data_IF_384682517413
#
_entry.id   IF_384682517413
#
_cell.length_a   1.000
_cell.length_b   1.000
_cell.length_c   1.000
_cell.angle_alpha   90.00
_cell.angle_beta   90.00
_cell.angle_gamma   90.00
#
_symmetry.space_group_name_H-M   'P 1'
#
loop_
_entity.id
_entity.type
_entity.pdbx_description
1 polymer ?
#
# COMPACT_ATOMS: atom_id res chain seq x y z
N UNK A 1 -10.64 -27.07 -13.59
CA UNK A 1 -9.80 -26.56 -14.91
C UNK A 1 -8.28 -27.71 -14.17
N UNK A 2 -7.84 -27.63 -15.81
CA UNK A 2 -6.82 -28.40 -15.60
C UNK A 2 -5.64 -27.73 -14.94
N UNK A 3 -4.36 -27.95 -14.19
CA UNK A 3 -3.93 -27.60 -13.58
C UNK A 3 -2.81 -26.56 -14.41
N UNK A 4 -2.74 -25.56 -13.88
CA UNK A 4 -1.81 -24.30 -14.80
C UNK A 4 -0.52 -24.69 -14.29
N UNK A 5 0.62 -25.11 -15.61
CA UNK A 5 1.88 -25.59 -15.57
C UNK A 5 2.37 -24.34 -14.53
N UNK A 6 3.56 -24.39 -13.37
CA UNK A 6 4.26 -23.83 -12.43
C UNK A 6 4.82 -22.88 -13.68
N UNK A 7 4.58 -21.64 -13.24
CA UNK A 7 5.23 -20.22 -14.09
C UNK A 7 6.28 -19.92 -13.47
N UNK A 8 7.39 -19.30 -14.13
CA UNK A 8 8.03 -18.62 -12.64
C UNK A 8 8.14 -16.88 -12.95
N UNK A 9 8.12 -16.25 -11.63
CA UNK A 9 7.28 -14.56 -12.04
C UNK A 9 8.71 -14.46 -10.79
N UNK A 10 9.79 -13.54 -11.95
CA UNK A 10 10.30 -12.45 -10.86
C UNK A 10 9.65 -11.04 -10.59
N UNK A 11 9.60 -10.51 -9.40
CA UNK A 11 9.24 -9.22 -8.61
C UNK A 11 10.13 -8.71 -8.60
N UNK A 12 10.40 -7.17 -9.08
CA UNK A 12 10.91 -6.17 -9.20
C UNK A 12 10.89 -5.06 -7.98
N UNK A 13 11.45 -4.97 -6.97
CA UNK A 13 11.52 -3.56 -5.98
C UNK A 13 12.51 -3.02 -5.75
N UNK A 14 12.29 -1.73 -5.45
CA UNK A 14 13.58 -1.02 -4.43
C UNK A 14 14.41 -1.74 -3.53
N UNK A 15 13.69 -2.20 -2.18
CA UNK A 15 14.61 -2.68 -1.37
C UNK A 15 12.87 -3.37 -0.56
N UNK A 16 13.64 -3.97 0.24
CA UNK A 16 12.64 -5.21 1.36
C UNK A 16 13.02 -4.62 2.51
N UNK A 17 12.29 -3.06 3.31
CA UNK A 17 12.47 -2.90 4.53
C UNK A 17 11.38 -2.34 5.51
N UNK A 18 10.60 -1.96 4.86
CA UNK A 18 8.91 -1.68 5.33
C UNK A 18 8.21 -0.80 4.54
N UNK A 19 6.98 -0.96 4.51
CA UNK A 19 6.09 -0.25 3.88
C UNK A 19 5.49 -0.99 2.83
N UNK A 20 4.01 -0.21 2.33
CA UNK A 20 3.21 -1.04 1.27
C UNK A 20 3.75 -2.10 0.34
N UNK A 21 4.73 -1.13 -0.07
CA UNK A 21 4.76 -1.74 -1.42
C UNK A 21 5.79 -3.44 -1.55
N UNK A 22 6.77 -3.33 0.20
CA UNK A 22 7.32 -4.66 -0.17
C UNK A 22 6.66 -5.55 1.12
N UNK A 23 5.62 -5.16 1.54
CA UNK A 23 4.84 -6.07 2.30
C UNK A 23 4.02 -6.81 1.15
N UNK A 24 3.20 -6.10 0.24
CA UNK A 24 2.57 -6.62 -1.07
C UNK A 24 3.62 -7.61 -1.83
N UNK A 25 4.61 -7.24 -2.04
CA UNK A 25 5.35 -7.86 -2.93
C UNK A 25 5.98 -9.46 -1.84
N UNK A 26 6.30 -9.67 -0.96
CA UNK A 26 5.88 -10.87 0.29
C UNK A 26 4.58 -11.49 0.16
N UNK A 27 3.57 -10.56 -0.34
CA UNK A 27 2.14 -11.22 -0.35
C UNK A 27 2.03 -11.95 -1.21
N UNK A 28 2.89 -11.61 -2.37
CA UNK A 28 2.29 -12.07 -3.72
C UNK A 28 3.41 -13.14 -4.36
N UNK A 29 4.36 -13.16 -3.60
CA UNK A 29 5.54 -14.07 -3.00
C UNK A 29 4.85 -15.29 -2.91
N UNK A 30 4.61 -14.94 -1.40
CA UNK A 30 3.71 -16.39 -0.87
C UNK A 30 2.96 -16.86 -1.64
N UNK A 31 2.11 -15.94 -2.08
CA UNK A 31 0.76 -16.58 -3.05
C UNK A 31 1.40 -17.10 -4.46
N UNK A 32 2.30 -16.83 -4.57
CA UNK A 32 2.95 -17.77 -5.57
C UNK A 32 3.37 -18.69 -5.46
N UNK A 33 4.19 -19.28 -4.20
CA UNK A 33 4.92 -20.23 -3.54
C UNK A 33 3.71 -21.43 -3.34
N UNK A 34 2.60 -21.21 -2.70
CA UNK A 34 1.75 -21.46 -2.51
C UNK A 34 0.21 -22.42 -3.75
N UNK A 35 0.78 -21.41 -4.61
CA UNK A 35 0.16 -22.00 -5.90
C UNK A 35 1.09 -23.17 -6.75
N UNK A 36 2.39 -23.64 -6.33
CA UNK A 36 3.21 -24.56 -6.96
C UNK A 36 3.83 -23.50 -7.72
N UNK A 37 4.13 -22.46 -7.59
CA UNK A 37 4.97 -21.31 -9.17
C UNK A 37 6.09 -21.24 -8.37
N UNK A 38 7.07 -21.04 -9.20
CA UNK A 38 8.33 -20.14 -8.91
C UNK A 38 8.69 -19.18 -9.12
N UNK A 39 8.69 -18.60 -7.35
CA UNK A 39 8.76 -17.14 -6.84
C UNK A 39 10.24 -16.75 -6.59
N UNK A 40 10.59 -15.81 -7.77
CA UNK A 40 11.80 -14.90 -7.52
C UNK A 40 11.40 -13.26 -7.20
N UNK A 41 12.75 -12.20 -6.31
CA UNK A 41 12.44 -11.36 -6.27
C UNK A 41 13.46 -10.75 -5.84
N UNK A 42 14.07 -9.62 -6.71
CA UNK A 42 15.19 -8.62 -7.47
C UNK A 42 15.06 -7.71 -6.17
N UNK A 43 15.56 -7.40 -5.61
CA UNK A 43 15.89 -5.76 -4.66
C UNK A 43 17.13 -5.55 -3.75
N UNK A 44 17.32 -4.09 -3.74
CA UNK A 44 18.49 -3.81 -3.08
C UNK A 44 18.91 -4.10 -1.45
N UNK A 45 18.07 -5.65 -1.18
CA UNK A 45 17.90 -6.34 0.09
C UNK A 45 17.36 -5.84 1.35
N UNK A 46 17.59 -5.95 2.53
CA UNK A 46 16.72 -5.07 3.82
C UNK A 46 15.96 -6.47 4.37
N UNK A 47 15.39 -5.99 5.64
CA UNK A 47 15.32 -6.87 6.77
C UNK A 47 13.92 -7.77 6.58
N UNK A 48 13.32 -7.54 5.73
CA UNK A 48 12.12 -8.47 5.23
C UNK A 48 12.62 -9.86 4.01
N UNK A 49 13.60 -9.82 3.53
CA UNK A 49 14.38 -10.97 3.13
C UNK A 49 14.64 -11.72 3.39
N UNK A 50 14.70 -12.55 4.93
CA UNK A 50 14.77 -13.14 5.73
C UNK A 50 13.53 -14.07 5.55
N UNK A 51 12.40 -13.25 6.05
CA UNK A 51 11.22 -13.64 6.14
C UNK A 51 10.12 -13.99 4.66
N UNK A 52 11.20 -13.93 3.54
CA UNK A 52 10.88 -13.83 1.77
C UNK A 52 11.29 -15.13 1.74
N UNK A 53 12.70 -15.88 2.11
CA UNK A 53 12.94 -16.72 1.85
C UNK A 53 12.78 -17.88 2.65
N UNK A 54 12.24 -17.36 4.05
CA UNK A 54 11.88 -18.50 4.88
C UNK A 54 10.19 -19.21 4.70
N UNK A 55 9.62 -18.18 3.44
CA UNK A 55 8.29 -18.25 2.83
C UNK A 55 8.35 -19.56 1.67
N UNK A 56 9.58 -19.20 1.22
CA UNK A 56 9.92 -20.11 -0.02
C UNK A 56 10.68 -19.51 -1.46
N UNK A 57 10.34 -18.20 -1.38
CA UNK A 57 10.78 -17.16 -2.37
C UNK A 57 12.44 -17.24 -2.89
N UNK A 58 13.10 -16.94 -3.31
CA UNK A 58 14.46 -16.49 -3.83
C UNK A 58 14.47 -15.26 -4.32
N UNK A 59 15.51 -14.76 -3.10
CA UNK A 59 16.27 -13.66 -3.23
C UNK A 59 17.12 -13.16 -4.18
N UNK A 60 17.31 -12.39 -4.72
CA UNK A 60 18.69 -11.87 -6.03
C UNK A 60 18.55 -10.21 -5.57
N UNK A 61 19.95 -10.39 -5.74
CA UNK A 61 20.85 -9.20 -4.89
C UNK A 61 20.45 -7.82 -6.52
N UNK A 62 19.74 -6.93 -6.35
CA UNK A 62 19.96 -5.99 -7.56
C UNK A 62 19.71 -4.75 -7.22
N UNK A 63 20.44 -3.85 -6.89
CA UNK A 63 21.06 -2.39 -6.34
C UNK A 63 19.98 -1.78 -7.39
N UNK A 64 18.42 -1.43 -7.77
CA UNK A 64 17.89 -1.10 -8.91
C UNK A 64 16.99 0.62 -8.11
N UNK A 65 17.46 0.72 -6.45
CA UNK A 65 16.51 1.99 -6.09
C UNK A 65 17.02 3.42 -6.27
N UNK A 66 18.49 3.55 -6.69
CA UNK A 66 19.16 4.78 -6.90
C UNK A 66 18.59 5.23 -8.10
N UNK A 67 17.74 6.53 -8.23
CA UNK A 67 17.49 7.49 -9.47
C UNK A 67 19.35 7.95 -9.88
N UNK A 68 19.76 7.27 -10.60
CA UNK A 68 21.06 7.65 -10.91
C UNK A 68 20.98 7.19 -12.65
N UNK A 69 22.27 8.62 -13.22
CA UNK A 69 22.39 7.34 -14.75
C UNK A 69 23.03 5.87 -14.66
N UNK A 70 23.79 5.98 -13.65
CA UNK A 70 24.78 4.76 -12.97
C UNK A 70 23.33 3.34 -12.77
N UNK A 71 22.66 3.60 -12.60
CA UNK A 71 21.41 2.23 -12.16
C UNK A 71 20.87 2.08 -13.45
N UNK A 72 21.09 3.12 -15.13
CA UNK A 72 20.64 2.68 -16.27
C UNK A 72 21.54 1.60 -16.75
N UNK A 73 22.98 2.18 -16.76
CA UNK A 73 23.84 0.83 -16.95
C UNK A 73 24.15 -0.52 -16.86
N UNK A 74 23.29 -0.77 -16.07
CA UNK A 74 22.97 -1.76 -15.57
C UNK A 74 21.88 -2.77 -16.48
N UNK A 75 21.33 -1.97 -17.39
CA UNK A 75 20.49 -2.51 -18.38
C UNK A 75 21.09 -4.15 -18.66
N UNK A 76 22.15 -3.73 -20.00
CA UNK A 76 22.72 -4.93 -20.20
C UNK A 76 22.61 -6.11 -19.17
N UNK A 77 23.39 -5.83 -18.47
CA UNK A 77 23.49 -7.06 -17.22
C UNK A 77 22.34 -7.82 -16.86
N UNK A 78 21.61 -6.70 -16.85
CA UNK A 78 19.80 -7.39 -16.09
C UNK A 78 19.45 -8.35 -17.29
N UNK A 79 19.51 -7.49 -18.62
CA UNK A 79 19.06 -8.42 -19.78
C UNK A 79 19.86 -9.61 -19.72
N UNK A 80 20.87 -10.09 -20.12
CA UNK A 80 21.50 -11.40 -19.83
C UNK A 80 21.13 -12.15 -18.55
N UNK A 81 20.92 -11.61 -17.38
CA UNK A 81 20.48 -12.34 -16.17
C UNK A 81 18.70 -12.74 -16.38
N UNK A 82 18.44 -12.04 -16.97
CA UNK A 82 16.97 -12.17 -17.00
C UNK A 82 16.57 -13.30 -18.37
N UNK A 83 17.85 -13.09 -19.50
CA UNK A 83 18.03 -14.16 -20.35
C UNK A 83 17.79 -15.47 -20.12
N UNK A 84 19.20 -15.78 -18.97
CA UNK A 84 19.66 -17.15 -18.06
C UNK A 84 18.71 -17.63 -17.11
N UNK A 85 17.86 -16.28 -16.64
CA UNK A 85 16.71 -17.12 -15.69
C UNK A 85 15.70 -17.60 -16.50
N UNK A 86 15.64 -16.81 -17.08
CA UNK A 86 14.10 -17.45 -18.16
C UNK A 86 12.88 -17.37 -17.33
N UNK A 87 12.29 -15.91 -16.70
CA UNK A 87 11.59 -16.09 -16.41
C UNK A 87 9.94 -16.10 -17.44
N UNK A 88 8.59 -16.84 -16.76
CA UNK A 88 7.58 -16.38 -17.68
C UNK A 88 6.74 -14.78 -17.34
N UNK A 89 7.11 -14.15 -16.12
CA UNK A 89 6.46 -13.14 -15.95
C UNK A 89 7.74 -12.16 -15.12
N UNK A 90 7.75 -10.87 -15.71
CA UNK A 90 8.18 -9.81 -14.61
C UNK A 90 7.11 -8.86 -14.06
N UNK A 91 7.14 -8.62 -13.27
CA UNK A 91 6.20 -8.12 -12.44
C UNK A 91 6.79 -6.77 -11.75
N UNK A 92 6.73 -5.65 -12.03
CA UNK A 92 7.79 -4.40 -11.50
C UNK A 92 6.81 -3.18 -10.79
N UNK A 93 6.80 -3.07 -9.97
CA UNK A 93 6.63 -2.42 -8.75
C UNK A 93 6.70 -1.18 -8.37
N UNK A 94 7.72 -0.40 -8.81
CA UNK A 94 8.45 0.97 -8.46
C UNK A 94 9.26 1.21 -9.52
N UNK A 95 8.82 2.74 -9.95
CA UNK A 95 9.39 3.70 -10.97
C UNK A 95 10.97 3.43 -11.94
N UNK A 96 11.71 3.25 -10.58
CA UNK A 96 13.03 2.88 -11.16
C UNK A 96 13.90 1.71 -11.70
N UNK A 97 13.22 0.30 -10.95
CA UNK A 97 13.42 -0.74 -11.52
C UNK A 97 12.24 -0.64 -12.70
N UNK A 98 11.53 0.31 -13.23
CA UNK A 98 10.31 -0.20 -13.62
C UNK A 98 11.56 0.18 -14.89
N UNK A 99 12.12 1.39 -14.97
CA UNK A 99 12.78 1.91 -16.29
C UNK A 99 14.31 0.95 -16.47
N UNK A 100 14.91 0.49 -15.66
CA UNK A 100 15.58 -0.63 -16.30
C UNK A 100 15.14 -1.61 -16.62
N UNK A 101 13.89 -2.34 -16.24
CA UNK A 101 13.50 -3.44 -16.49
C UNK A 101 13.42 -3.14 -17.80
N UNK A 102 12.04 -2.72 -18.40
CA UNK A 102 11.57 -1.84 -19.30
C UNK A 102 12.73 -2.27 -20.62
N UNK A 103 14.06 -1.16 -20.32
CA UNK A 103 15.09 -0.52 -21.28
C UNK A 103 15.11 -2.53 -21.30
N UNK A 104 15.89 -3.43 -20.67
CA UNK A 104 16.58 -4.38 -20.60
C UNK A 104 15.15 -5.60 -21.84
N UNK A 105 13.98 -5.14 -20.88
CA UNK A 105 13.35 -6.61 -21.69
C UNK A 105 12.70 -5.85 -23.12
N UNK A 106 12.93 -4.49 -24.09
CA UNK A 106 12.31 -4.19 -25.11
C UNK A 106 13.80 -4.90 -26.20
N UNK A 107 14.69 -4.66 -25.73
CA UNK A 107 15.65 -5.46 -26.62
C UNK A 107 16.05 -6.86 -26.59
N UNK A 108 15.33 -7.64 -25.54
CA UNK A 108 15.07 -9.19 -25.49
C UNK A 108 14.17 -9.59 -26.62
N UNK A 109 14.51 -10.37 -27.36
CA UNK A 109 14.04 -11.22 -28.54
C UNK A 109 12.21 -11.18 -27.89
N UNK A 110 11.43 -10.22 -28.87
CA UNK A 110 9.79 -10.41 -28.61
C UNK A 110 9.13 -11.63 -28.45
N UNK A 111 10.06 -12.79 -29.81
CA UNK A 111 9.01 -13.94 -29.37
C UNK A 111 9.52 -15.03 -28.31
N UNK A 112 10.06 -14.47 -27.27
CA UNK A 112 10.69 -15.43 -26.17
C UNK A 112 10.72 -14.56 -25.01
N UNK A 113 10.81 -13.48 -25.12
CA UNK A 113 10.76 -12.78 -24.02
C UNK A 113 9.67 -12.94 -23.03
N UNK A 114 10.10 -12.63 -21.61
CA UNK A 114 8.97 -12.60 -20.63
C UNK A 114 7.72 -11.74 -20.85
N UNK A 115 6.37 -11.67 -20.06
CA UNK A 115 5.23 -10.78 -20.11
C UNK A 115 6.18 -10.14 -19.05
N UNK A 116 5.28 -8.59 -19.44
CA UNK A 116 6.06 -7.91 -18.19
C UNK A 116 3.94 -6.92 -17.80
N UNK A 117 4.32 -7.06 -16.65
CA UNK A 117 3.25 -6.70 -15.45
C UNK A 117 3.94 -5.68 -14.61
N UNK A 118 3.16 -4.73 -15.22
CA UNK A 118 3.30 -3.27 -13.61
C UNK A 118 2.42 -2.75 -12.33
N UNK A 119 2.36 -2.60 -11.25
CA UNK A 119 1.99 -2.40 -10.49
C UNK A 119 1.71 -0.94 -10.17
N UNK A 120 1.19 0.23 -9.95
CA UNK A 120 0.85 1.47 -9.57
C UNK A 120 0.76 1.38 -8.27
N UNK A 121 1.51 1.80 -7.62
CA UNK A 121 1.42 1.53 -6.10
C UNK A 121 1.35 3.16 -5.34
N UNK A 122 1.45 4.07 -6.15
CA UNK A 122 1.50 5.70 -5.94
C UNK A 122 0.91 6.46 -6.82
N UNK A 123 0.01 7.45 -6.40
CA UNK A 123 -0.28 8.46 -7.05
C UNK A 123 0.78 9.58 -7.04
N UNK A 124 1.79 9.33 -8.54
CA UNK A 124 3.22 10.27 -8.22
C UNK A 124 2.46 11.62 -8.86
N UNK A 125 3.48 12.77 -8.55
CA UNK A 125 3.78 13.67 -9.39
C UNK A 125 3.49 13.15 -10.96
N UNK A 126 2.67 13.76 -12.04
CA UNK A 126 2.20 13.86 -13.34
C UNK A 126 3.54 14.15 -13.72
N UNK A 127 4.74 13.00 -14.39
CA UNK A 127 5.82 13.56 -15.71
C UNK A 127 6.30 12.01 -16.27
N UNK A 128 6.79 12.79 -17.22
CA UNK A 128 7.38 11.38 -18.03
C UNK A 128 8.10 10.46 -17.41
N UNK A 129 8.70 10.52 -16.33
CA UNK A 129 9.43 9.49 -15.33
C UNK A 129 8.57 8.52 -14.65
N UNK A 130 7.07 8.87 -14.80
CA UNK A 130 6.29 8.31 -14.10
C UNK A 130 5.35 7.60 -14.90
N UNK A 131 5.54 8.31 -16.49
CA UNK A 131 4.57 7.36 -17.44
C UNK A 131 5.38 6.10 -17.26
N UNK A 132 6.85 5.62 -16.78
CA UNK A 132 7.06 4.26 -16.96
C UNK A 132 5.99 2.65 -16.40
N UNK A 133 5.31 3.19 -15.35
CA UNK A 133 4.11 2.11 -15.07
C UNK A 133 3.27 2.10 -15.52
N UNK A 134 3.10 2.17 -16.72
CA UNK A 134 1.81 2.18 -18.13
C UNK A 134 2.40 1.54 -18.82
N UNK A 135 3.71 1.12 -18.93
CA UNK A 135 4.00 1.05 -19.48
C UNK A 135 4.37 -0.87 -19.60
N UNK A 136 3.55 -1.51 -18.70
CA UNK A 136 3.13 -3.11 -18.76
C UNK A 136 2.33 -3.46 -20.35
N UNK A 137 2.25 -4.70 -19.92
CA UNK A 137 1.61 -5.44 -21.21
C UNK A 137 0.39 -5.59 -20.01
N UNK A 138 0.07 -5.43 -18.74
CA UNK A 138 -0.79 -5.67 -18.04
C UNK A 138 -0.26 -4.55 -17.12
N UNK A 139 -1.14 -3.19 -16.54
CA UNK A 139 -0.74 -2.64 -15.41
C UNK A 139 -1.89 -2.72 -14.48
N UNK A 140 -1.17 -3.16 -13.08
CA UNK A 140 -1.89 -3.56 -11.93
C UNK A 140 -2.39 -1.96 -11.04
N UNK A 141 -3.99 -1.66 -11.15
CA UNK A 141 -4.19 -0.31 -10.57
C UNK A 141 -4.77 -0.95 -9.19
N UNK A 142 -4.18 -0.29 -8.39
CA UNK A 142 -4.83 -0.79 -6.59
C UNK A 142 -5.87 -0.25 -6.45
N UNK A 143 -6.70 0.76 -7.08
CA UNK A 143 -7.94 1.59 -6.98
C UNK A 143 -8.36 1.97 -8.03
N UNK A 144 -9.58 2.57 -7.92
CA UNK A 144 -9.70 2.96 -9.43
C UNK A 144 -9.51 4.78 -9.37
N UNK A 145 -9.07 5.26 -8.31
CA UNK A 145 -8.33 6.14 -8.60
C UNK A 145 -7.02 6.49 -9.42
N UNK A 146 -6.19 5.24 -8.47
CA UNK A 146 -4.54 4.75 -9.36
C UNK A 146 -5.29 4.30 -10.99
N UNK A 147 -6.54 3.75 -11.12
CA UNK A 147 -6.70 3.28 -12.66
C UNK A 147 -7.01 4.28 -13.47
N UNK A 148 -7.88 5.53 -13.03
CA UNK A 148 -8.31 6.54 -13.80
C UNK A 148 -7.03 7.74 -13.81
N UNK A 149 -5.60 7.26 -12.76
CA UNK A 149 -4.57 8.19 -12.82
C UNK A 149 -3.73 7.46 -13.90
N UNK A 150 -3.40 6.18 -14.63
CA UNK A 150 -3.28 5.38 -15.48
C UNK A 150 -3.56 5.37 -16.81
N UNK A 151 -4.82 5.92 -16.46
CA UNK A 151 -5.78 6.64 -18.32
C UNK A 151 -5.28 7.46 -18.81
N UNK A 152 -5.90 8.81 -17.59
CA UNK A 152 -4.97 10.35 -17.68
C UNK A 152 -3.94 10.52 -17.96
N UNK A 153 -3.06 10.27 -17.23
CA UNK A 153 -1.47 10.73 -16.89
C UNK A 153 -0.88 9.14 -17.71
N UNK A 154 -0.74 8.38 -17.64
CA UNK A 154 0.05 7.35 -18.21
C UNK A 154 0.06 7.06 -19.63
N UNK A 155 -1.20 7.07 -20.36
CA UNK A 155 -1.67 6.99 -21.95
C UNK A 155 -1.92 5.10 -22.17
N UNK A 156 -2.63 4.27 -20.92
CA UNK A 156 -3.12 3.14 -20.51
C UNK A 156 -4.12 3.07 -21.21
N UNK A 157 -4.47 2.00 -21.71
CA UNK A 157 -6.08 2.24 -22.08
C UNK A 157 -6.51 1.24 -20.96
N UNK A 158 -7.54 1.03 -20.76
CA UNK A 158 -8.72 0.41 -20.47
C UNK A 158 -8.48 -1.20 -20.27
N UNK A 159 -8.36 -1.22 -21.49
CA UNK A 159 -8.36 -3.25 -21.27
C UNK A 159 -7.40 -3.61 -21.02
N UNK A 160 -5.76 -3.11 -20.80
CA UNK A 160 -4.31 -3.63 -20.18
C UNK A 160 -4.43 -2.91 -18.64
N UNK A 161 -5.86 -2.87 -18.21
CA UNK A 161 -5.65 -2.15 -16.73
C UNK A 161 -6.64 -3.53 -16.01
N UNK A 162 -5.92 -4.06 -14.95
CA UNK A 162 -6.65 -4.46 -14.29
C UNK A 162 -6.21 -3.98 -12.79
N UNK A 163 -7.90 -3.90 -12.20
CA UNK A 163 -8.32 -3.19 -11.25
C UNK A 163 -8.37 -3.84 -10.04
N UNK A 164 -7.22 -4.16 -9.40
CA UNK A 164 -6.86 -5.27 -7.77
C UNK A 164 -6.54 -4.51 -6.65
N UNK A 165 -7.63 -4.25 -5.97
CA UNK A 165 -7.32 -3.41 -4.83
C UNK A 165 -6.44 -4.45 -4.32
N UNK A 166 -5.74 -3.44 -2.94
CA UNK A 166 -5.14 -4.07 -1.67
C UNK A 166 -5.96 -4.56 -0.82
N UNK A 167 -5.39 -5.88 -0.16
CA UNK A 167 -6.33 -6.26 1.40
C UNK A 167 -5.64 -6.24 2.54
N UNK A 168 -6.11 -6.66 3.25
CA UNK A 168 -5.84 -7.33 4.64
C UNK A 168 -6.32 -8.61 4.71
N UNK A 169 -5.36 -9.61 5.69
CA UNK A 169 -5.77 -11.08 6.30
C UNK A 169 -6.80 -10.28 6.90
N UNK A 170 -7.55 -10.98 6.83
CA UNK A 170 -9.01 -10.89 8.25
C UNK A 170 -7.91 -11.83 9.48
N UNK A 171 -7.48 -12.57 9.21
CA UNK A 171 -6.78 -13.60 10.94
C UNK A 171 -5.39 -12.73 11.46
N UNK A 172 -4.66 -11.39 10.74
CA UNK A 172 -4.06 -10.42 11.02
C UNK A 172 -4.97 -9.11 11.52
N UNK A 173 -6.12 -8.70 11.25
CA UNK A 173 -6.94 -7.69 11.60
C UNK A 173 -8.09 -8.62 12.24
N UNK A 174 -8.58 -9.18 13.31
CA UNK A 174 -9.91 -9.65 12.87
C UNK A 174 -11.12 -9.01 13.81
N UNK A 175 -12.16 -9.10 13.19
CA UNK A 175 -12.93 -8.19 14.11
C UNK A 175 -13.41 -8.33 15.41
N UNK A 176 -13.23 -7.38 16.14
CA UNK A 176 -13.74 -6.90 17.33
C UNK A 176 -12.62 -7.09 18.08
N UNK A 177 -11.22 -7.33 17.43
CA UNK A 177 -10.21 -7.97 18.39
C UNK A 177 -9.79 -6.95 19.60
N UNK A 178 -9.36 -7.95 20.63
CA UNK A 178 -9.37 -7.12 22.22
C UNK A 178 -7.31 -7.67 22.10
N UNK A 179 -7.18 -6.41 22.95
CA UNK A 179 -5.41 -6.57 23.21
C UNK A 179 -5.24 -7.22 24.33
N UNK A 180 -4.34 -8.19 24.48
CA UNK A 180 -4.25 -8.86 25.55
C UNK A 180 -4.02 -8.21 26.95
N UNK A 181 -4.32 -9.00 28.42
CA UNK A 181 -4.43 -7.65 29.37
C UNK A 181 -2.67 -7.10 29.51
N UNK A 182 -1.97 -8.34 29.04
CA UNK A 182 -0.36 -7.93 29.20
C UNK A 182 -0.28 -6.82 28.84
N UNK A 183 -0.45 -6.75 27.15
CA UNK A 183 -0.38 -5.42 26.33
C UNK A 183 -0.80 -4.48 26.87
N UNK A 184 -1.70 -4.30 27.54
CA UNK A 184 -2.77 -3.28 28.37
C UNK A 184 -2.11 -3.06 29.27
N UNK A 185 -1.83 -3.83 30.09
CA UNK A 185 -0.69 -3.17 31.21
C UNK A 185 0.68 -2.64 30.70
N UNK A 186 1.34 -3.18 29.78
CA UNK A 186 2.41 -2.26 29.22
C UNK A 186 2.06 -0.78 28.74
N UNK A 187 0.83 -0.91 27.63
CA UNK A 187 0.52 0.22 27.11
C UNK A 187 0.15 1.25 28.42
N UNK A 188 -0.14 0.97 29.47
CA UNK A 188 -0.65 2.33 30.72
C UNK A 188 0.08 2.17 31.48
N UNK A 189 1.75 1.37 31.37
CA UNK A 189 2.45 2.23 32.12
C UNK A 189 3.45 2.82 31.21
N UNK A 190 3.42 2.51 29.78
CA UNK A 190 4.17 3.39 28.77
C UNK A 190 3.54 4.90 28.66
N UNK A 191 2.38 4.76 28.70
CA UNK A 191 1.65 6.58 28.40
C UNK A 191 0.37 6.39 29.59
N UNK A 192 0.64 6.62 30.35
CA UNK A 192 -0.36 6.84 31.72
C UNK A 192 -1.09 8.10 31.45
N UNK A 193 -0.82 8.96 30.63
CA UNK A 193 -1.34 10.59 30.44
C UNK A 193 -3.03 10.53 29.68
N UNK A 194 -2.74 8.44 28.81
CA UNK A 194 -3.57 8.36 28.05
C UNK A 194 -4.96 7.54 28.05
N UNK A 195 -4.67 7.24 29.85
CA UNK A 195 -5.40 6.13 30.31
C UNK A 195 -7.01 6.90 30.28
N UNK A 196 -8.28 6.49 30.83
CA UNK A 196 -9.22 6.33 30.96
C UNK A 196 -9.78 7.87 29.26
N UNK A 197 -8.97 7.40 28.50
CA UNK A 197 -9.50 8.49 27.54
C UNK A 197 -9.67 7.93 26.22
N UNK A 198 -10.79 8.46 24.88
CA UNK A 198 -10.92 8.01 24.21
C UNK A 198 -9.91 8.64 22.92
N UNK A 199 -9.41 7.65 22.26
CA UNK A 199 -8.44 8.06 21.69
C UNK A 199 -8.24 8.43 20.49
N UNK A 200 -8.33 9.16 19.38
CA UNK A 200 -7.94 10.06 18.21
C UNK A 200 -6.60 9.25 17.70
N UNK A 201 -6.74 8.03 16.94
CA UNK A 201 -5.45 7.92 16.35
C UNK A 201 -5.25 8.42 14.89
N UNK A 202 -4.11 9.30 14.53
CA UNK A 202 -3.43 9.63 13.39
C UNK A 202 -2.03 8.48 13.07
N UNK A 203 -2.04 6.99 12.02
CA UNK A 203 -1.30 6.53 12.16
C UNK A 203 -0.70 7.02 10.94
N UNK A 204 0.76 6.74 10.79
CA UNK A 204 1.75 6.95 9.73
C UNK A 204 3.00 8.27 9.71
N UNK A 205 4.28 7.86 8.81
CA UNK A 205 5.14 8.87 8.88
C UNK A 205 4.86 9.93 9.61
N UNK A 206 5.50 10.82 10.07
CA UNK A 206 5.81 12.08 10.47
C UNK A 206 6.53 12.78 9.14
N UNK A 207 5.42 13.69 8.28
CA UNK A 207 5.30 13.95 7.24
C UNK A 207 4.11 14.95 6.56
N UNK A 208 4.58 16.13 6.13
CA UNK A 208 3.36 17.57 5.37
C UNK A 208 2.55 16.34 4.60
N UNK A 209 2.70 15.21 4.58
CA UNK A 209 1.57 14.86 3.50
C UNK A 209 0.58 13.94 4.34
N UNK A 210 1.19 13.78 5.19
CA UNK A 210 -0.02 13.50 6.54
C UNK A 210 -0.77 14.00 7.36
N UNK A 211 -0.81 15.31 7.17
CA UNK A 211 -1.29 16.78 7.86
C UNK A 211 -1.84 16.31 9.31
N UNK A 212 -0.75 16.10 10.15
CA UNK A 212 -1.12 15.64 11.92
C UNK A 212 -1.86 17.39 11.97
N UNK A 213 -1.52 18.08 11.59
CA UNK A 213 -2.14 19.61 11.71
C UNK A 213 -3.47 19.46 12.41
N UNK A 214 -4.22 18.51 11.45
CA UNK A 214 -5.55 18.27 11.31
C UNK A 214 -5.79 17.78 12.98
N UNK A 215 -5.47 16.95 13.27
CA UNK A 215 -5.87 16.34 14.66
C UNK A 215 -5.71 17.27 15.88
N UNK A 216 -4.44 18.06 15.67
CA UNK A 216 -4.46 19.17 16.43
C UNK A 216 -5.09 19.86 16.69
N UNK A 217 -5.78 20.32 15.66
CA UNK A 217 -6.79 21.58 15.70
C UNK A 217 -8.40 20.61 15.93
N UNK A 218 -8.49 19.53 15.52
CA UNK A 218 -9.84 18.88 16.12
C UNK A 218 -9.50 18.61 17.77
N UNK A 219 -8.58 18.55 18.11
CA UNK A 219 -8.66 18.65 19.68
C UNK A 219 -8.55 19.32 20.36
N UNK A 220 -8.20 20.52 19.72
CA UNK A 220 -7.80 21.73 20.47
C UNK A 220 -9.72 22.40 20.57
N UNK A 221 -10.19 22.10 19.53
CA UNK A 221 -11.85 22.82 19.26
C UNK A 221 -12.51 21.48 20.44
N UNK A 222 -12.29 20.35 20.17
CA UNK A 222 -12.90 19.44 21.20
C UNK A 222 -13.06 19.91 22.37
N UNK A 223 -11.90 20.21 23.13
CA UNK A 223 -11.38 20.67 24.37
C UNK A 223 -12.37 21.79 25.10
N UNK A 224 -12.09 22.71 23.49
CA UNK A 224 -12.62 24.09 23.75
C UNK A 224 -14.32 24.11 23.84
N UNK A 225 -14.84 22.73 23.11
CA UNK A 225 -16.14 22.59 24.02
C UNK A 225 -16.36 21.94 24.85
N UNK A 226 -15.52 21.64 25.59
CA UNK A 226 -16.08 20.62 27.18
C UNK A 226 -15.81 19.19 26.79
N UNK A 227 -15.23 18.87 25.66
CA UNK A 227 -14.96 17.34 25.97
C UNK A 227 -13.65 17.12 26.16
N UNK A 228 -13.31 16.74 27.47
CA UNK A 228 -12.06 16.71 27.89
C UNK A 228 -11.46 14.97 28.31
N UNK A 229 -12.71 14.28 28.25
CA UNK A 229 -11.66 12.81 28.06
C UNK A 229 -11.29 12.30 26.77
N UNK A 230 -11.00 13.06 25.91
CA UNK A 230 -10.14 12.73 24.22
C UNK A 230 -8.80 13.04 24.70
N UNK A 231 -8.03 12.17 23.85
CA UNK A 231 -6.79 12.52 23.42
C UNK A 231 -6.19 11.92 22.35
N UNK A 232 -4.97 12.74 21.75
CA UNK A 232 -4.60 12.80 20.30
C UNK A 232 -3.33 11.56 20.62
N UNK A 233 -3.48 10.58 19.52
CA UNK A 233 -2.65 9.63 19.43
C UNK A 233 -1.54 9.38 18.29
N UNK A 234 -0.48 10.09 18.10
CA UNK A 234 0.00 10.05 16.91
C UNK A 234 1.23 9.18 16.65
N UNK A 235 0.85 8.09 15.47
CA UNK A 235 2.08 6.82 15.52
C UNK A 235 2.60 7.02 14.30
N UNK A 236 3.47 6.37 14.16
CA UNK A 236 4.36 7.16 13.49
C UNK A 236 6.07 7.61 13.19
N UNK A 237 7.32 6.77 12.34
CA UNK A 237 8.36 7.32 12.80
C UNK A 237 8.53 8.58 11.93
N UNK A 238 9.58 9.38 12.80
CA UNK A 238 10.62 10.55 11.40
C UNK A 238 11.69 9.74 11.38
N UNK A 239 12.15 10.30 9.95
CA UNK A 239 13.37 10.58 9.67
C UNK A 239 13.79 11.87 9.51
N UNK A 240 15.52 11.66 9.58
CA UNK A 240 16.21 13.41 9.20
C UNK A 240 15.90 14.08 8.31
N UNK A 241 14.70 13.59 7.22
CA UNK A 241 14.77 14.64 6.17
C UNK A 241 13.00 15.17 6.74
N UNK A 242 12.32 14.59 8.15
CA UNK A 242 11.46 15.29 8.61
C UNK A 242 11.31 15.97 9.83
N UNK A 243 12.68 16.18 10.57
CA UNK A 243 13.20 16.57 11.30
C UNK A 243 12.36 17.93 12.20
N UNK A 244 12.42 18.90 10.88
CA UNK A 244 11.99 20.23 10.72
C UNK A 244 10.54 20.54 11.08
N UNK A 245 9.84 19.44 10.24
CA UNK A 245 8.42 19.29 10.36
C UNK A 245 7.71 18.87 11.80
N UNK A 246 8.23 17.85 12.44
CA UNK A 246 8.31 17.59 13.53
C UNK A 246 8.24 18.59 14.90
N UNK A 247 9.39 19.37 14.73
CA UNK A 247 9.81 20.26 15.62
C UNK A 247 8.55 21.63 15.34
N UNK A 248 7.83 22.02 14.06
CA UNK A 248 6.98 22.34 13.73
C UNK A 248 5.63 21.70 14.21
N UNK A 249 5.34 20.76 14.19
CA UNK A 249 3.76 19.98 15.04
C UNK A 249 4.53 20.19 16.74
N UNK A 250 5.25 20.13 17.55
CA UNK A 250 5.61 20.10 18.96
C UNK A 250 4.99 21.63 19.46
N UNK A 251 5.69 22.76 18.19
CA UNK A 251 5.54 24.09 18.92
C UNK A 251 3.76 24.02 17.97
N UNK A 252 2.90 23.66 17.07
CA UNK A 252 1.93 23.92 17.29
C UNK A 252 1.19 23.15 18.03
N UNK A 253 1.21 21.77 18.75
CA UNK A 253 0.25 21.45 20.19
C UNK A 253 0.88 22.55 21.14
N UNK A 254 2.16 22.78 21.51
CA UNK A 254 1.78 24.06 22.71
C UNK A 254 1.34 25.21 22.40
N UNK A 255 1.36 25.33 21.74
CA UNK A 255 0.13 27.19 20.75
C UNK A 255 -0.92 26.65 21.14
N UNK A 256 -1.36 25.11 20.45
CA UNK A 256 -3.34 24.84 20.93
C UNK A 256 -3.27 24.68 22.32
N UNK A 257 -2.59 24.63 23.01
CA UNK A 257 -2.71 24.48 24.61
C UNK A 257 -3.34 22.89 25.16
N UNK A 258 -2.27 21.74 23.87
CA UNK A 258 -3.24 20.69 23.85
C UNK A 258 -1.72 19.48 24.91
N UNK A 259 -0.86 19.91 24.92
CA UNK A 259 0.60 19.92 25.19
C UNK A 259 0.24 17.94 25.76
N UNK A 260 -0.71 17.96 26.93
CA UNK A 260 -0.43 17.11 28.08
C UNK A 260 -1.50 16.07 27.44
N UNK A 261 -3.00 16.29 26.52
CA UNK A 261 -3.61 15.84 25.39
C UNK A 261 -2.65 14.63 24.30
N UNK A 262 -1.65 15.07 23.67
CA UNK A 262 -1.34 14.43 22.28
C UNK A 262 -0.10 13.51 22.92
N UNK A 263 0.11 12.59 22.39
CA UNK A 263 0.94 11.61 22.59
C UNK A 263 2.00 11.28 21.09
N UNK A 264 3.18 11.52 20.97
CA UNK A 264 3.91 10.70 19.51
C UNK A 264 4.25 9.42 20.15
N UNK A 265 3.76 8.29 19.81
CA UNK A 265 3.65 7.02 20.24
C UNK A 265 5.27 6.31 19.13
N UNK A 266 5.90 7.60 18.44
CA UNK A 266 6.91 6.76 17.61
C UNK A 266 6.75 5.67 16.23
N UNK A 267 7.60 5.20 15.83
CA UNK A 267 7.36 3.61 15.51
C UNK A 267 7.00 2.89 15.87
N UNK A 268 5.64 2.36 15.63
CA UNK A 268 5.27 0.26 16.08
C UNK A 268 4.80 -0.18 15.09
N UNK A 269 5.50 -1.76 15.75
CA UNK A 269 4.69 -2.89 15.29
C UNK A 269 3.69 -3.25 15.08
N UNK A 270 2.86 -2.77 16.72
CA UNK A 270 1.89 -3.15 17.34
C UNK A 270 0.60 -2.30 17.19
N UNK A 271 0.37 -2.28 15.86
CA UNK A 271 -0.53 -1.63 15.23
C UNK A 271 -2.21 -1.71 15.48
N UNK A 272 -2.35 -3.33 15.03
CA UNK A 272 -3.60 -3.66 15.50
C UNK A 272 -3.97 -3.45 16.75
N UNK A 273 -3.27 -3.72 17.98
CA UNK A 273 -3.38 -3.23 18.84
C UNK A 273 -3.91 -1.97 19.53
N UNK A 274 -2.72 -0.99 18.66
CA UNK A 274 -3.40 0.62 18.94
C UNK A 274 -4.90 0.78 18.53
N UNK A 275 -5.45 0.01 16.72
CA UNK A 275 -6.33 0.54 16.02
C UNK A 275 -7.50 -0.18 17.30
N UNK A 276 -7.03 -1.12 17.93
CA UNK A 276 -8.25 -2.07 18.83
C UNK A 276 -9.19 -0.91 19.89
N UNK A 277 -7.71 -0.17 20.76
CA UNK A 277 -7.64 0.79 21.46
C UNK A 277 -8.29 1.90 21.18
N UNK A 278 -8.14 2.35 19.86
CA UNK A 278 -8.92 3.63 19.37
C UNK A 278 -9.70 3.79 19.37
N UNK A 279 -10.46 4.74 19.69
CA UNK A 279 -12.07 4.98 19.30
C UNK A 279 -12.56 5.86 18.01
N UNK A 280 -11.53 6.55 17.46
CA UNK A 280 -11.29 7.01 16.16
C UNK A 280 -10.05 6.79 15.39
N UNK A 281 -9.68 6.78 14.14
CA UNK A 281 -9.33 6.22 13.17
C UNK A 281 -8.92 7.73 12.38
N UNK A 282 -7.51 8.64 12.22
CA UNK A 282 -7.67 9.76 11.30
C UNK A 282 -7.11 9.44 9.56
N UNK A 283 -7.76 9.18 8.77
CA UNK A 283 -7.15 9.50 7.32
C UNK A 283 -6.97 10.83 6.30
N UNK A 284 -5.99 11.30 6.67
CA UNK A 284 -6.72 12.82 6.22
C UNK A 284 -4.91 13.42 5.85
N UNK A 285 -4.70 12.60 4.75
CA UNK A 285 -3.51 12.80 4.19
C UNK A 285 -3.76 13.94 2.99
N UNK A 286 -2.96 14.95 2.61
CA UNK A 286 -2.90 16.40 2.27
C UNK A 286 -2.82 15.71 0.45
N UNK A 287 -2.81 14.89 -0.02
CA UNK A 287 -3.04 14.18 -1.03
C UNK A 287 -3.36 12.75 -1.29
N UNK A 288 -4.36 12.18 -2.22
CA UNK A 288 -4.91 11.45 -2.30
C UNK A 288 -3.85 9.84 -2.26
N UNK A 289 -4.04 8.96 -1.65
CA UNK A 289 -3.53 7.99 -1.27
C UNK A 289 -3.77 6.86 -2.54
N UNK A 290 -2.98 5.96 -3.15
CA UNK A 290 -3.07 4.99 -3.66
C UNK A 290 -4.27 4.13 -3.54
N UNK A 291 -3.91 3.71 -1.90
CA UNK A 291 -5.09 2.81 -1.52
C UNK A 291 -5.68 3.33 0.27
N UNK A 292 -5.00 3.28 1.03
CA UNK A 292 -5.16 3.69 2.22
C UNK A 292 -4.89 2.74 3.25
N UNK A 293 -4.01 1.77 3.22
CA UNK A 293 -3.78 0.94 4.32
C UNK A 293 -4.02 0.81 5.88
N UNK A 294 -3.82 2.38 6.42
CA UNK A 294 -4.38 2.94 7.18
C UNK A 294 -5.44 3.32 7.64
N UNK A 295 -6.38 3.82 6.77
CA UNK A 295 -7.73 2.99 6.30
C UNK A 295 -8.65 1.90 6.82
N UNK A 296 -8.10 1.11 6.08
CA UNK A 296 -8.59 -0.22 5.97
C UNK A 296 -8.48 -0.98 7.33
N UNK A 297 -7.21 -0.91 7.59
CA UNK A 297 -6.81 -1.89 8.90
C UNK A 297 -7.45 -1.78 9.87
N UNK A 298 -7.54 -0.51 10.57
CA UNK A 298 -8.48 -0.49 11.74
C UNK A 298 -10.02 -0.28 11.38
N UNK A 299 -10.52 -0.16 10.01
CA UNK A 299 -12.12 -0.33 10.04
C UNK A 299 -12.23 -2.36 9.15
N UNK A 300 -10.91 -3.06 9.32
CA UNK A 300 -11.51 -4.71 9.66
C UNK A 300 -11.76 -5.14 10.81
N UNK A 301 -10.47 -4.63 12.40
CA UNK A 301 -10.98 -4.74 13.44
C UNK A 301 -12.30 -3.91 13.69
N UNK A 302 -13.35 -3.11 12.86
CA UNK A 302 -14.09 -2.65 13.40
C UNK A 302 -14.14 -1.22 13.72
N UNK A 303 -13.01 -0.94 14.37
CA UNK A 303 -12.56 0.74 14.43
C UNK A 303 -13.13 1.79 13.79
N UNK A 304 -14.34 2.99 13.86
CA UNK A 304 -14.00 3.81 12.60
C UNK A 304 -12.86 4.34 12.23
N UNK A 305 -13.34 5.02 10.87
CA UNK A 305 -12.09 6.03 10.34
C UNK A 305 -13.02 7.37 9.82
N UNK A 306 -12.31 8.10 10.40
CA UNK A 306 -12.64 9.66 9.55
C UNK A 306 -11.63 10.04 8.56
N UNK A 307 -11.67 10.11 7.81
CA UNK A 307 -10.70 10.64 6.39
C UNK A 307 -11.36 11.42 5.08
N UNK A 308 -10.47 11.98 4.20
CA UNK A 308 -10.84 13.01 3.13
C UNK A 308 -10.94 11.99 2.35
N UNK A 309 -12.20 12.18 1.59
CA UNK A 309 -13.49 11.45 0.64
C UNK A 309 -11.60 11.88 -0.91
N UNK A 310 -10.79 11.20 -0.83
CA UNK A 310 -9.57 11.36 -1.64
C UNK A 310 -8.87 9.72 -1.80
N UNK A 311 -8.74 10.00 -3.44
CA UNK A 311 -8.29 8.29 -3.94
C UNK A 311 -9.00 6.95 -3.05
N UNK A 312 -7.88 6.16 -2.58
CA UNK A 312 -8.12 4.83 -2.15
C UNK A 312 -8.84 5.10 -1.04
N UNK A 313 -8.52 5.79 -0.02
CA UNK A 313 -9.06 6.00 1.65
C UNK A 313 -10.56 6.29 0.86
N UNK A 314 -10.91 7.38 0.14
CA UNK A 314 -12.39 7.70 -0.23
C UNK A 314 -13.11 6.22 -0.13
N UNK A 315 -12.47 5.87 -1.14
CA UNK A 315 -12.96 3.92 -1.98
C UNK A 315 -13.33 3.22 -0.42
N UNK A 316 -12.00 2.66 0.38
CA UNK A 316 -12.09 1.85 0.96
C UNK A 316 -13.21 3.04 2.18
N UNK A 317 -13.64 3.85 2.73
CA UNK A 317 -14.52 4.77 3.21
C UNK A 317 -15.66 4.46 2.65
N UNK A 318 -16.16 4.50 1.49
CA UNK A 318 -17.29 4.26 0.72
C UNK A 318 -17.82 2.84 0.96
N UNK A 319 -17.11 2.24 1.00
CA UNK A 319 -17.27 0.59 0.89
C UNK A 319 -17.43 0.18 2.62
N UNK A 320 -17.25 0.68 3.74
CA UNK A 320 -17.02 0.46 4.98
C UNK A 320 -17.06 1.13 5.72
N UNK A 321 -17.14 2.41 5.70
CA UNK A 321 -17.82 3.55 6.88
C UNK A 321 -18.40 4.94 5.92
N UNK A 322 -19.36 4.83 5.24
CA UNK A 322 -19.61 6.19 4.35
C UNK A 322 -19.97 7.17 5.15
N UNK A 323 -19.83 6.79 6.82
CA UNK A 323 -20.22 8.00 8.06
C UNK A 323 -19.04 8.98 7.59
N UNK A 324 -17.76 8.02 7.60
CA UNK A 324 -16.77 8.63 7.94
C UNK A 324 -16.05 9.46 7.06
N UNK A 325 -16.84 9.52 6.14
CA UNK A 325 -16.48 10.69 4.79
C UNK A 325 -16.45 11.88 4.63
N UNK A 326 -14.93 12.66 4.73
CA UNK A 326 -15.03 13.90 4.69
C UNK A 326 -14.50 14.92 3.44
N UNK A 327 -15.51 16.09 2.99
CA UNK A 327 -14.66 16.61 1.80
C UNK A 327 -13.32 16.73 1.71
N UNK A 328 -12.64 16.53 1.04
CA UNK A 328 -11.12 17.10 1.02
C UNK A 328 -10.91 18.10 1.38
N UNK A 329 -9.84 18.50 2.39
CA UNK A 329 -9.15 19.39 3.20
C UNK A 329 -10.66 20.19 3.57
N UNK A 330 -11.53 19.94 4.20
CA UNK A 330 -12.27 20.60 4.58
C UNK A 330 -12.24 20.62 6.35
N UNK A 331 -11.30 21.30 6.99
CA UNK A 331 -11.62 21.10 8.14
C UNK A 331 -12.77 21.17 9.03
N UNK A 332 -13.67 21.81 9.16
CA UNK A 332 -15.10 21.94 9.93
C UNK A 332 -16.07 20.69 9.49
N UNK A 333 -15.76 20.26 8.53
CA UNK A 333 -16.72 18.93 7.99
C UNK A 333 -15.77 17.68 8.92
N UNK A 334 -14.20 17.88 9.09
CA UNK A 334 -13.57 16.83 9.76
C UNK A 334 -13.95 17.18 10.84
N UNK A 335 -13.45 18.07 11.75
CA UNK A 335 -14.01 18.22 12.81
C UNK A 335 -15.34 17.37 13.33
N UNK A 336 -16.46 17.92 12.91
CA UNK A 336 -17.95 18.11 13.06
C UNK A 336 -18.22 16.52 13.05
N UNK A 337 -17.07 15.78 12.08
CA UNK A 337 -17.37 13.97 11.65
C UNK A 337 -16.94 13.24 13.05
N UNK A 338 -15.57 13.54 13.26
CA UNK A 338 -14.83 13.01 14.35
C UNK A 338 -15.62 13.31 15.88
N UNK A 339 -16.07 14.92 16.23
CA UNK A 339 -17.34 15.02 17.17
C UNK A 339 -18.33 13.88 17.41
N UNK A 340 -18.90 13.52 15.84
CA UNK A 340 -20.60 12.85 15.65
C UNK A 340 -20.16 11.16 16.34
N UNK A 341 -19.08 10.88 15.60
CA UNK A 341 -18.33 9.68 16.01
C UNK A 341 -17.97 9.10 17.20
N UNK A 342 -17.26 9.95 17.97
CA UNK A 342 -17.26 9.98 19.49
C UNK A 342 -18.22 10.14 20.12
N UNK A 343 -19.25 10.83 19.63
CA UNK A 343 -21.04 10.79 20.47
C UNK A 343 -21.88 9.66 20.46
N UNK A 344 -21.30 9.03 19.46
CA UNK A 344 -22.23 7.97 19.02
C UNK A 344 -21.93 6.44 19.43
N UNK A 345 -21.88 6.00 20.81
CA UNK A 345 -21.77 4.82 20.69
C UNK A 345 -22.30 3.76 19.72
N UNK A 346 -23.14 3.75 19.11
CA UNK A 346 -23.81 2.49 18.28
C UNK A 346 -23.09 2.93 16.93
N UNK A 347 -22.37 3.64 16.71
CA UNK A 347 -21.35 3.79 15.61
C UNK A 347 -21.09 2.00 14.54
N UNK A 348 -21.50 1.85 14.16
CA UNK A 348 -20.93 0.70 13.06
C UNK A 348 -20.34 0.72 11.62
N UNK A 349 -18.99 -0.11 11.68
CA UNK A 349 -18.47 -0.43 10.78
C UNK A 349 -18.65 -1.32 10.04
N UNK A 350 -18.39 -1.24 8.44
CA UNK A 350 -18.97 -3.09 7.47
C UNK A 350 -18.02 -3.77 7.63
N UNK A 351 -18.93 -5.16 7.15
CA UNK A 351 -17.57 -6.16 7.41
C UNK A 351 -16.74 -6.22 6.12
N UNK A 352 -15.61 -6.19 6.50
CA UNK A 352 -14.47 -6.35 4.73
C UNK A 352 -14.76 -7.60 4.33
N UNK A 353 -15.47 -7.26 2.68
CA UNK A 353 -16.03 -8.25 2.04
C UNK A 353 -15.01 -7.84 0.45
N UNK A 354 -15.16 -6.97 0.34
CA UNK A 354 -13.82 -6.73 -1.06
C UNK A 354 -12.66 -6.65 -0.74
N UNK A 355 -12.05 -5.76 0.13
CA UNK A 355 -10.41 -5.36 0.14
C UNK A 355 -9.70 -6.83 1.38
N UNK A 356 -9.80 -7.90 0.69
CA UNK A 356 -8.97 -9.11 1.36
C UNK A 356 -7.99 -9.33 0.47
N UNK A 357 -6.50 -9.85 1.50
CA UNK A 357 -5.72 -10.11 0.50
C UNK A 357 -5.59 -11.63 -0.49
N UNK A 358 -6.77 -12.45 -0.13
CA UNK A 358 -6.70 -13.64 -0.86
C UNK A 358 -7.48 -13.39 -1.95
N UNK A 359 -8.41 -12.19 -1.95
CA UNK A 359 -8.66 -11.39 -3.17
C UNK A 359 -7.57 -10.94 -3.99
N UNK A 360 -6.58 -10.13 -3.67
CA UNK A 360 -5.38 -9.32 -3.95
C UNK A 360 -4.85 -10.73 -4.55
N UNK A 361 -4.80 -11.58 -4.24
CA UNK A 361 -3.49 -12.46 -4.49
C UNK A 361 -3.98 -13.25 -5.65
N UNK A 362 -5.66 -14.09 -5.36
CA UNK A 362 -6.23 -14.88 -6.79
C UNK A 362 -6.08 -13.89 -8.21
N UNK A 363 -6.22 -12.77 -7.67
CA UNK A 363 -6.51 -11.66 -8.86
C UNK A 363 -5.81 -11.39 -9.69
N UNK A 364 -4.28 -11.41 -8.82
CA UNK A 364 -2.91 -10.71 -9.79
C UNK A 364 -2.41 -12.18 -9.79
N UNK A 365 -2.61 -13.59 -9.40
CA UNK A 365 -1.95 -14.67 -10.14
C UNK A 365 -3.16 -14.70 -11.18
N UNK A 366 -4.37 -14.61 -11.12
CA UNK A 366 -5.26 -14.59 -12.51
C UNK A 366 -4.67 -13.98 -13.64
N UNK A 367 -4.08 -12.50 -13.42
CA UNK A 367 -3.75 -11.53 -14.40
C UNK A 367 -2.35 -12.37 -15.16
N UNK A 368 -1.74 -12.61 -14.63
CA UNK A 368 -0.05 -13.64 -14.76
C UNK A 368 -0.86 -14.80 -15.88
N UNK A 369 -1.94 -15.92 -15.52
CA UNK A 369 -2.19 -16.91 -16.41
C UNK A 369 -2.82 -16.47 -17.54
N UNK A 370 -3.97 -15.08 -17.39
CA UNK A 370 -4.49 -14.66 -18.65
C UNK A 370 -2.74 -14.05 -19.65
N UNK A 371 -2.37 -13.89 -19.41
CA UNK A 371 -0.93 -13.23 -20.09
C UNK A 371 -0.40 -14.47 -20.84
N UNK A 372 -0.01 -15.19 -20.44
CA UNK A 372 0.68 -16.97 -20.48
C UNK A 372 -0.70 -17.06 -21.27
N UNK A 373 -1.93 -17.26 -21.14
CA UNK A 373 -2.77 -18.24 -22.32
C UNK A 373 -2.62 -17.00 -23.42
N UNK A 374 -2.77 -15.99 -23.49
CA UNK A 374 -2.79 -14.90 -24.68
C UNK A 374 -1.39 -15.34 -25.67
N UNK A 375 -0.10 -15.67 -24.75
CA UNK A 375 1.27 -16.20 -25.47
C UNK A 375 1.10 -17.59 -26.28
N UNK A 376 0.57 -18.51 -25.43
CA UNK A 376 -0.14 -19.91 -26.14
C UNK A 376 -0.23 -19.70 -28.12
N UNK A 377 -1.89 -18.70 -27.69
CA UNK A 377 -2.67 -18.48 -28.64
C UNK A 377 -1.79 -17.72 -29.58
N UNK A 378 -0.98 -16.80 -29.84
CA UNK A 378 0.05 -16.20 -30.56
C UNK A 378 0.70 -16.66 -30.76
N UNK A 379 1.20 -17.75 -30.51
CA UNK A 379 2.49 -18.82 -31.09
C UNK A 379 1.75 -19.86 -31.67
N UNK A 380 0.26 -20.39 -31.39
CA UNK A 380 -0.20 -21.47 -32.54
C UNK A 380 -0.70 -20.65 -33.62
N UNK A 381 -1.16 -19.28 -33.80
CA UNK A 381 -1.70 -18.89 -34.75
C UNK A 381 -0.78 -18.32 -35.98
N UNK A 382 0.66 -18.11 -35.07
CA UNK A 382 2.22 -17.73 -35.98
C UNK A 382 2.05 -19.33 -36.76
N UNK A 383 2.49 -20.18 -36.26
CA UNK A 383 2.88 -21.57 -35.76
C UNK A 383 1.68 -22.35 -37.66
N UNK A 384 0.58 -21.71 -37.56
CA UNK A 384 -0.53 -21.85 -38.74
C UNK A 384 -0.29 -21.55 -39.74
N UNK A 385 0.10 -19.85 -39.58
CA UNK A 385 0.35 -19.51 -41.04
C UNK A 385 1.54 -19.94 -41.58
N UNK A 386 3.03 -20.20 -41.21
CA UNK A 386 3.97 -20.96 -41.13
C UNK A 386 3.41 -22.14 -42.24
N UNK A 387 2.55 -22.80 -42.17
CA UNK A 387 2.14 -23.96 -42.66
C UNK A 387 1.30 -24.47 -43.60
N UNK A 388 0.79 -22.87 -44.03
CA UNK A 388 -0.08 -23.15 -45.47
C UNK A 388 0.46 -22.76 -46.52
N UNK A 389 1.13 -23.49 -47.49
CA UNK A 389 1.80 -23.18 -48.91
C UNK A 389 1.40 -22.36 -49.54
N UNK A 390 2.74 -21.97 -50.13
CA UNK A 390 2.27 -20.66 -50.96
C UNK A 390 1.61 -21.44 -52.66
#
# INVERSE_FOLDING_TARGET
MPPVSPIKVVQFVPNLNSGGVERGTLEIAQALVNAGHESHVASNGGRMVDELTRQGSIHHQWALHRKSPTTLLKTATLRRWLEDLEPDIIHVRSRMPAWVVWLAWRKMNPATRPRLVTTLHGLHSVSWYSKIMGRGERVIAVSKAAERYLCDHCGVLPNNIRLIHRGTDPSEFPRNYQPSEQWLKAWAAQFPQLQGKRLICLPGRISRLKAHHHLITSLQRLKAEGTTDVAGLIVGGKDAAHEAYFRELQAQVIKAGVAEDIVFAGHRSDMREIYAISSVVLAVSNKAESFGRTALEPLCIGTPVVGFDIGGVGEILAAMFPAGRVPNQDSEALYSTIAAVLADASVTVAENTEFLLSNMCTQTLQTYEELMLERSSHSEADNTRAKLPA
#
